data_IF_704641305237
#
_entry.id   IF_704641305237
#
_cell.length_a   1.000
_cell.length_b   1.000
_cell.length_c   1.000
_cell.angle_alpha   90.00
_cell.angle_beta   90.00
_cell.angle_gamma   90.00
#
_symmetry.space_group_name_H-M   'P 1'
#
loop_
_entity.id
_entity.type
_entity.pdbx_description
1 polymer ?
#
# COMPACT_ATOMS: atom_id res chain seq x y z
N UNK A 1 -1.00 11.35 49.01
CA UNK A 1 -0.43 10.44 48.29
C UNK A 1 -1.40 9.85 47.36
N UNK A 2 -1.77 10.88 46.11
CA UNK A 2 -2.48 9.90 44.89
C UNK A 2 -1.52 9.29 43.92
N UNK A 3 -1.59 7.96 43.39
CA UNK A 3 -0.87 6.70 42.55
C UNK A 3 -1.92 6.87 41.35
N UNK A 4 -2.30 7.80 40.52
CA UNK A 4 -2.66 7.51 39.31
C UNK A 4 -1.96 6.70 38.54
N UNK A 5 -2.47 5.50 38.06
CA UNK A 5 -1.36 5.11 37.26
C UNK A 5 -2.09 4.79 35.56
N UNK A 6 -1.28 5.44 34.76
CA UNK A 6 -1.82 5.45 33.22
C UNK A 6 -1.79 3.61 32.18
N UNK A 7 -2.58 2.98 33.00
CA UNK A 7 -2.36 1.90 32.00
C UNK A 7 -4.05 1.68 31.89
N UNK A 8 -5.01 2.78 31.44
CA UNK A 8 -5.89 2.64 30.78
C UNK A 8 -6.02 3.02 29.35
N UNK A 9 -5.20 4.07 28.54
CA UNK A 9 -4.86 4.46 27.81
C UNK A 9 -4.15 3.74 26.64
N UNK A 10 -3.48 2.53 26.71
CA UNK A 10 -2.85 1.65 25.84
C UNK A 10 -3.35 0.80 25.72
N UNK A 11 -4.74 0.05 26.14
CA UNK A 11 -5.75 -0.58 25.70
C UNK A 11 -6.71 -0.42 25.20
N UNK A 12 -7.10 0.93 25.16
CA UNK A 12 -7.90 1.29 23.96
C UNK A 12 -7.98 1.74 22.92
N UNK A 13 -6.25 2.00 22.27
CA UNK A 13 -5.91 1.96 21.27
C UNK A 13 -5.95 0.55 20.20
N UNK A 14 -6.17 -0.91 20.80
CA UNK A 14 -6.25 -1.91 20.49
C UNK A 14 -7.94 -2.10 20.39
N UNK A 15 -8.58 -1.26 20.20
CA UNK A 15 -9.99 -1.65 20.23
C UNK A 15 -10.38 -1.29 19.12
N UNK A 16 -9.64 -0.78 17.93
CA UNK A 16 -10.12 -0.21 16.36
C UNK A 16 -10.01 -1.38 16.00
N UNK A 17 -10.98 -1.98 15.37
CA UNK A 17 -10.55 -3.34 14.25
C UNK A 17 -10.41 -2.37 13.24
N UNK A 18 -9.24 -2.27 12.46
CA UNK A 18 -8.83 -2.26 10.93
C UNK A 18 -10.18 -2.76 10.35
N UNK A 19 -11.05 -2.05 9.33
CA UNK A 19 -12.14 -2.27 9.09
C UNK A 19 -11.85 -2.87 7.82
N UNK A 20 -12.19 -4.15 8.04
CA UNK A 20 -11.73 -5.03 6.92
C UNK A 20 -13.10 -5.10 5.99
N UNK A 21 -13.09 -4.26 4.99
CA UNK A 21 -14.27 -3.79 4.42
C UNK A 21 -14.78 -5.25 3.43
N UNK A 22 -15.28 -6.22 3.55
CA UNK A 22 -15.75 -7.50 3.42
C UNK A 22 -16.30 -6.88 2.35
N UNK A 23 -16.52 -6.96 0.63
CA UNK A 23 -17.08 -6.50 -0.15
C UNK A 23 -18.07 -7.78 -0.76
N UNK A 24 -19.37 -8.01 0.28
CA UNK A 24 -19.82 -8.77 -0.41
C UNK A 24 -20.85 -8.56 -1.47
N UNK A 25 -20.90 -9.28 -2.40
CA UNK A 25 -21.48 -9.16 -3.78
C UNK A 25 -23.01 -9.37 -3.34
N UNK A 26 -24.19 -8.35 -3.54
CA UNK A 26 -25.29 -8.63 -3.18
C UNK A 26 -26.09 -8.32 -4.82
N UNK A 27 -26.17 -9.79 -5.29
CA UNK A 27 -27.13 -9.78 -6.91
C UNK A 27 -28.35 -9.05 -7.06
N UNK A 28 -28.73 -7.79 -7.45
CA UNK A 28 -30.12 -7.30 -7.57
C UNK A 28 -31.20 -8.18 -8.44
N UNK A 29 -32.30 -8.64 -8.02
CA UNK A 29 -32.95 -9.16 -8.95
C UNK A 29 -34.16 -7.99 -10.06
N UNK A 30 -33.94 -8.52 -11.10
CA UNK A 30 -34.74 -7.96 -12.04
C UNK A 30 -36.14 -7.10 -11.90
N UNK A 31 -36.16 -6.14 -12.50
CA UNK A 31 -37.85 -5.37 -12.61
C UNK A 31 -37.95 -4.14 -13.48
N UNK A 32 -38.81 -3.48 -14.08
CA UNK A 32 -38.69 -3.17 -15.43
C UNK A 32 -38.53 -1.71 -15.54
N UNK A 33 -38.33 -1.40 -16.61
CA UNK A 33 -38.00 0.01 -17.81
C UNK A 33 -39.15 0.90 -17.48
N UNK A 34 -39.37 2.26 -17.34
CA UNK A 34 -39.80 3.15 -18.27
C UNK A 34 -38.76 4.31 -19.09
N UNK A 35 -39.00 4.24 -20.17
CA UNK A 35 -39.34 5.45 -20.89
C UNK A 35 -37.93 6.49 -20.69
N UNK A 36 -37.04 6.65 -21.78
CA UNK A 36 -35.54 8.01 -21.71
C UNK A 36 -36.08 9.13 -22.05
N UNK A 37 -36.44 9.81 -21.50
CA UNK A 37 -35.53 11.60 -22.33
C UNK A 37 -33.74 11.18 -22.60
N UNK A 38 -33.48 11.75 -23.61
CA UNK A 38 -32.01 11.94 -24.41
C UNK A 38 -31.47 12.36 -23.34
N UNK A 39 -30.57 11.63 -23.52
CA UNK A 39 -28.73 11.46 -22.37
C UNK A 39 -28.07 12.38 -23.28
N UNK A 40 -27.89 13.94 -23.38
CA UNK A 40 -26.21 13.84 -23.90
C UNK A 40 -25.09 12.54 -23.23
N UNK A 41 -24.59 12.81 -24.29
CA UNK A 41 -23.32 11.36 -23.71
C UNK A 41 -22.29 12.49 -22.90
N UNK A 42 -22.30 11.95 -21.66
CA UNK A 42 -20.84 12.87 -20.94
C UNK A 42 -19.85 11.83 -21.80
N UNK A 43 -19.14 12.92 -22.03
CA UNK A 43 -17.52 12.71 -22.24
C UNK A 43 -16.75 11.91 -20.80
N UNK A 44 -16.35 10.87 -21.59
CA UNK A 44 -15.73 10.22 -19.95
C UNK A 44 -14.96 11.56 -19.01
N UNK A 45 -15.26 11.97 -17.93
CA UNK A 45 -14.44 12.86 -17.27
C UNK A 45 -13.37 12.37 -16.87
N UNK A 46 -12.43 13.41 -17.84
CA UNK A 46 -10.42 12.73 -17.48
C UNK A 46 -10.91 12.46 -15.70
N UNK A 47 -10.06 11.70 -14.81
CA UNK A 47 -9.94 11.33 -14.02
C UNK A 47 -9.15 12.61 -13.58
N UNK A 48 -9.47 13.57 -12.73
CA UNK A 48 -9.23 14.77 -12.86
C UNK A 48 -8.34 15.00 -11.26
N UNK A 49 -7.54 14.12 -11.76
CA UNK A 49 -5.71 14.37 -10.77
C UNK A 49 -5.29 15.35 -10.96
N UNK A 50 -5.59 16.37 -9.85
CA UNK A 50 -4.63 17.60 -9.95
C UNK A 50 -2.88 16.77 -8.96
N UNK A 51 -1.75 17.09 -9.81
CA UNK A 51 -0.83 17.26 -9.22
C UNK A 51 -0.53 17.50 -7.62
N UNK A 52 -0.99 19.07 -7.71
CA UNK A 52 -0.67 19.80 -6.60
C UNK A 52 -1.93 19.21 -5.55
N UNK A 53 -2.79 18.85 -5.64
CA UNK A 53 -3.69 17.75 -4.64
C UNK A 53 -3.20 16.53 -3.99
N UNK A 54 -2.63 15.84 -5.25
CA UNK A 54 -2.03 14.41 -4.96
C UNK A 54 -0.77 14.66 -4.10
N UNK A 55 0.42 15.85 -4.34
CA UNK A 55 1.27 15.36 -3.61
C UNK A 55 1.11 16.48 -2.54
N UNK A 56 0.37 17.41 -2.45
CA UNK A 56 -0.39 17.81 -0.79
C UNK A 56 -0.89 16.90 -0.24
N UNK A 57 -1.43 15.96 -0.25
CA UNK A 57 -2.30 15.17 0.21
C UNK A 57 -1.88 13.96 0.91
N UNK A 58 -0.23 13.20 -0.12
CA UNK A 58 0.77 12.66 0.27
C UNK A 58 1.49 12.88 1.38
N UNK A 59 2.15 14.54 1.39
CA UNK A 59 2.75 14.91 2.10
C UNK A 59 2.39 15.44 3.61
N UNK A 60 1.02 15.61 3.43
CA UNK A 60 0.08 15.87 4.54
C UNK A 60 0.13 14.53 5.43
N UNK A 61 0.25 13.46 4.85
CA UNK A 61 -0.30 12.21 5.56
C UNK A 61 1.30 11.58 5.78
N UNK A 62 1.95 11.65 5.40
CA UNK A 62 3.37 11.53 5.63
C UNK A 62 4.27 13.12 6.85
N UNK A 63 3.94 13.77 6.59
CA UNK A 63 4.16 14.93 8.03
C UNK A 63 3.40 14.12 9.38
N UNK A 64 2.27 13.72 9.24
CA UNK A 64 1.51 12.60 10.54
C UNK A 64 2.47 11.54 11.25
N UNK A 65 2.91 10.51 10.11
CA UNK A 65 4.11 9.38 10.53
C UNK A 65 5.26 10.09 10.83
N UNK A 66 5.89 11.19 10.62
CA UNK A 66 7.54 12.12 10.10
C UNK A 66 7.71 11.92 11.77
N UNK A 67 6.26 13.02 12.34
CA UNK A 67 6.01 13.20 13.33
C UNK A 67 6.64 11.91 14.39
N UNK A 68 5.91 11.24 14.27
CA UNK A 68 6.33 9.45 14.69
C UNK A 68 7.32 8.52 15.07
N UNK A 69 8.77 9.63 13.87
CA UNK A 69 9.57 8.85 13.75
C UNK A 69 10.16 7.65 12.87
N UNK A 70 9.22 7.06 12.40
CA UNK A 70 8.88 5.78 12.15
C UNK A 70 9.31 5.29 10.59
N UNK A 71 10.57 5.15 10.29
CA UNK A 71 11.23 4.87 9.02
C UNK A 71 10.42 3.98 8.10
N UNK A 72 9.94 2.92 8.70
CA UNK A 72 9.35 1.45 8.14
C UNK A 72 7.91 2.34 7.70
N UNK A 73 7.23 2.61 8.85
CA UNK A 73 5.60 3.45 8.33
C UNK A 73 5.81 4.40 7.07
N UNK A 74 7.06 5.07 6.98
CA UNK A 74 7.35 6.00 6.23
C UNK A 74 7.55 5.28 4.36
N UNK A 75 8.35 4.71 4.66
CA UNK A 75 8.52 3.85 3.56
C UNK A 75 7.48 2.75 3.26
N UNK A 76 6.63 2.65 3.42
CA UNK A 76 5.17 1.39 3.37
C UNK A 76 4.36 2.63 2.75
N UNK A 77 4.12 4.15 3.21
CA UNK A 77 3.38 4.86 2.27
C UNK A 77 4.33 5.09 1.03
N UNK A 78 5.46 5.60 1.26
CA UNK A 78 5.91 6.07 0.03
C UNK A 78 5.95 4.15 -1.03
N UNK A 79 5.83 3.18 -0.95
CA UNK A 79 5.43 2.36 -1.08
C UNK A 79 4.75 2.25 -2.16
N UNK A 80 3.58 2.69 -1.46
CA UNK A 80 1.97 2.49 -1.47
C UNK A 80 1.80 3.70 -2.50
N UNK A 81 2.67 5.02 -2.82
CA UNK A 81 2.29 5.95 -3.56
C UNK A 81 3.25 5.40 -5.08
N UNK A 82 4.29 4.64 -4.99
CA UNK A 82 4.52 4.10 -5.95
C UNK A 82 3.55 3.36 -7.10
N UNK A 83 2.19 2.79 -6.40
CA UNK A 83 1.15 1.94 -7.34
C UNK A 83 0.63 2.83 -7.91
N UNK A 84 -0.18 4.55 -7.31
CA UNK A 84 -0.49 5.51 -7.50
C UNK A 84 0.51 5.94 -9.58
N UNK A 85 1.39 6.27 -8.84
CA UNK A 85 2.66 6.71 -10.00
C UNK A 85 2.37 5.52 -10.96
N UNK A 86 2.31 4.45 -11.16
CA UNK A 86 2.46 3.63 -12.12
C UNK A 86 1.01 3.60 -13.01
N UNK A 87 0.07 3.66 -12.00
CA UNK A 87 -1.35 4.01 -12.29
C UNK A 87 -1.35 5.28 -13.10
N UNK A 88 -0.98 6.44 -12.58
CA UNK A 88 -0.80 7.75 -13.44
C UNK A 88 -0.06 7.70 -14.85
N UNK A 89 0.69 6.80 -14.96
CA UNK A 89 2.20 6.38 -16.10
C UNK A 89 1.11 5.96 -17.29
N UNK A 90 0.24 4.93 -17.09
CA UNK A 90 -0.12 4.24 -17.41
C UNK A 90 -1.63 4.83 -17.64
N UNK A 91 -2.16 5.80 -17.14
CA UNK A 91 -3.24 6.78 -17.87
C UNK A 91 -2.61 7.44 -18.55
N UNK A 92 -1.13 8.47 -18.69
CA UNK A 92 -1.00 9.24 -19.35
C UNK A 92 -0.50 8.12 -21.05
N UNK A 93 -0.29 7.33 -20.98
CA UNK A 93 -0.21 6.67 -21.84
C UNK A 93 -1.12 6.02 -22.74
N UNK A 94 -2.16 5.98 -22.15
CA UNK A 94 -3.88 6.26 -22.80
C UNK A 94 -4.48 7.29 -22.91
N UNK A 95 -3.33 8.63 -23.10
CA UNK A 95 -4.13 9.75 -23.08
C UNK A 95 -5.36 10.41 -22.40
N UNK A 96 -5.14 9.73 -21.13
CA UNK A 96 -6.27 10.04 -19.97
C UNK A 96 -5.60 11.26 -18.83
N UNK A 97 -4.21 11.14 -18.57
CA UNK A 97 -3.52 12.30 -18.24
C UNK A 97 -2.30 12.45 -18.82
N UNK A 98 -1.96 14.26 -18.77
CA UNK A 98 -0.92 14.82 -19.14
C UNK A 98 0.59 13.16 -19.31
N UNK A 99 1.01 13.41 -20.32
CA UNK A 99 2.05 12.43 -20.51
C UNK A 99 3.30 13.15 -19.46
N UNK A 100 3.17 14.16 -19.11
CA UNK A 100 4.26 14.73 -18.04
C UNK A 100 4.04 14.92 -16.51
N UNK A 101 2.79 14.03 -16.17
CA UNK A 101 2.20 14.17 -15.40
C UNK A 101 3.24 13.32 -13.45
N UNK A 102 4.02 12.77 -14.25
CA UNK A 102 5.09 12.36 -13.15
C UNK A 102 6.58 13.60 -12.61
N UNK A 103 6.63 14.24 -13.74
CA UNK A 103 7.50 15.32 -14.02
C UNK A 103 6.89 16.94 -12.93
N UNK A 104 5.67 17.06 -13.03
CA UNK A 104 4.77 17.59 -12.63
C UNK A 104 4.25 17.63 -11.26
N UNK A 105 4.32 16.34 -11.06
CA UNK A 105 4.44 15.71 -9.25
C UNK A 105 5.73 15.66 -8.37
N UNK A 106 6.96 15.34 -9.06
CA UNK A 106 8.10 15.91 -8.78
C UNK A 106 8.26 17.11 -8.81
N UNK A 107 7.97 17.73 -9.64
CA UNK A 107 8.21 19.10 -9.36
C UNK A 107 7.19 20.24 -7.97
N UNK A 108 6.07 19.63 -7.88
CA UNK A 108 5.51 19.59 -6.64
C UNK A 108 6.07 19.19 -5.30
N UNK A 109 6.95 18.11 -5.05
CA UNK A 109 7.55 17.92 -4.14
C UNK A 109 8.89 19.04 -3.81
N UNK A 110 9.33 19.18 -4.96
CA UNK A 110 10.84 20.30 -4.83
C UNK A 110 10.24 21.72 -4.56
N UNK A 111 9.28 22.13 -5.10
CA UNK A 111 8.78 23.06 -4.80
C UNK A 111 8.32 23.56 -3.22
N UNK A 112 8.78 22.54 -2.75
CA UNK A 112 8.36 22.79 -1.25
C UNK A 112 9.63 23.17 -0.31
N UNK A 113 11.02 22.55 -1.08
CA UNK A 113 12.36 22.95 0.07
C UNK A 113 12.40 22.50 0.87
N UNK A 114 11.88 21.36 1.73
CA UNK A 114 11.97 20.77 2.93
C UNK A 114 12.12 19.40 3.52
N UNK A 115 12.76 18.99 4.59
CA UNK A 115 13.65 18.05 4.42
C UNK A 115 12.58 16.78 3.89
N UNK A 116 11.27 16.59 4.28
CA UNK A 116 9.65 15.79 4.19
C UNK A 116 10.14 15.37 2.45
N UNK A 117 9.92 16.57 1.88
CA UNK A 117 9.94 16.33 0.36
C UNK A 117 11.28 15.60 -0.39
N UNK A 118 12.21 15.55 -0.02
CA UNK A 118 13.82 14.97 0.01
C UNK A 118 13.28 13.96 0.54
N UNK A 119 13.30 13.21 1.78
CA UNK A 119 13.11 12.01 1.82
C UNK A 119 11.99 11.51 0.79
N UNK A 120 10.61 11.81 0.71
CA UNK A 120 10.22 11.07 -0.21
C UNK A 120 10.93 11.09 -1.74
N UNK A 121 10.97 12.24 -2.33
CA UNK A 121 11.82 11.99 -3.27
C UNK A 121 12.99 10.99 -3.26
N UNK A 122 13.95 10.94 -2.72
CA UNK A 122 14.79 9.85 -2.56
C UNK A 122 14.26 8.38 -2.12
N UNK A 123 13.17 8.39 -1.45
CA UNK A 123 12.41 7.03 -1.44
C UNK A 123 11.88 6.23 -2.64
N UNK A 124 11.15 7.09 -3.48
CA UNK A 124 10.62 7.30 -4.54
C UNK A 124 11.70 6.78 -5.71
N UNK A 125 13.17 7.22 -5.58
CA UNK A 125 14.02 7.09 -6.25
C UNK A 125 14.94 5.72 -6.43
N UNK A 126 14.46 4.78 -5.27
CA UNK A 126 14.67 3.86 -4.28
C UNK A 126 13.93 2.80 -5.35
N UNK A 127 12.16 2.98 -4.70
CA UNK A 127 11.35 2.05 -4.72
C UNK A 127 10.83 1.86 -6.38
N UNK A 128 10.24 2.96 -6.76
CA UNK A 128 9.69 3.55 -8.00
C UNK A 128 11.17 2.88 -9.79
N UNK A 129 10.35 1.96 -10.58
CA UNK A 129 10.63 1.64 -11.47
C UNK A 129 10.66 2.77 -12.62
N UNK A 130 11.86 2.68 -13.83
CA UNK A 130 11.42 3.19 -15.09
C UNK A 130 11.55 4.76 -15.14
N UNK A 131 10.77 5.75 -15.69
CA UNK A 131 11.18 7.25 -15.35
C UNK A 131 10.25 7.83 -14.53
N UNK A 132 9.74 7.09 -13.32
CA UNK A 132 9.24 7.78 -12.13
C UNK A 132 10.51 8.36 -11.41
N UNK A 133 10.89 6.77 -10.92
CA UNK A 133 12.15 6.63 -10.03
C UNK A 133 13.24 7.60 -10.72
N UNK A 134 14.14 7.28 -12.12
CA UNK A 134 14.82 8.50 -12.78
C UNK A 134 14.53 10.07 -12.42
N UNK A 135 12.75 10.57 -12.40
CA UNK A 135 12.31 11.74 -12.44
C UNK A 135 12.70 11.77 -10.74
N UNK A 136 12.24 11.45 -9.94
CA UNK A 136 12.52 11.51 -8.44
C UNK A 136 13.80 11.44 -7.65
N UNK A 137 14.22 10.53 -8.64
CA UNK A 137 16.25 10.88 -8.19
C UNK A 137 16.89 12.06 -8.73
N UNK A 138 16.38 13.02 -9.54
CA UNK A 138 16.88 13.81 -10.33
C UNK A 138 16.34 15.07 -9.20
N UNK A 139 14.98 15.04 -9.00
CA UNK A 139 14.23 15.82 -7.81
C UNK A 139 14.92 15.95 -6.35
N UNK A 140 15.52 15.16 -6.11
CA UNK A 140 16.25 14.26 -5.05
C UNK A 140 17.44 15.29 -4.98
N UNK A 141 18.52 14.94 -6.10
CA UNK A 141 19.77 15.76 -6.57
C UNK A 141 19.52 17.17 -6.47
N UNK A 142 18.33 17.56 -6.93
CA UNK A 142 18.04 18.99 -6.70
C UNK A 142 18.22 19.69 -5.57
N UNK A 143 17.42 18.95 -4.79
CA UNK A 143 16.85 19.52 -3.32
C UNK A 143 17.53 19.40 -2.68
N UNK A 144 18.78 18.11 -2.41
CA UNK A 144 20.18 18.27 -2.09
C UNK A 144 21.14 19.54 -2.36
N UNK A 145 21.62 19.55 -3.21
CA UNK A 145 22.28 20.39 -3.91
C UNK A 145 21.52 21.89 -3.23
N UNK A 146 20.44 22.17 -3.24
CA UNK A 146 19.66 23.15 -2.60
C UNK A 146 20.53 22.96 -1.26
N UNK A 147 20.92 22.83 -0.56
CA UNK A 147 21.25 22.25 1.12
C UNK A 147 20.52 21.96 1.30
N UNK A 148 19.03 21.40 1.14
CA UNK A 148 17.96 20.76 2.10
C UNK A 148 18.89 19.52 2.28
N UNK A 149 18.28 18.94 3.75
CA UNK A 149 19.33 17.92 4.71
C UNK A 149 18.10 17.11 4.82
N UNK A 150 18.07 15.67 4.29
CA UNK A 150 16.80 14.74 5.32
C UNK A 150 16.76 14.88 6.42
N UNK A 151 15.75 14.18 6.99
CA UNK A 151 15.15 13.88 7.98
C UNK A 151 16.40 12.99 9.08
N UNK A 152 16.42 12.95 10.54
CA UNK A 152 17.83 12.66 11.09
C UNK A 152 17.61 10.74 10.53
N UNK A 153 16.15 10.15 10.99
CA UNK A 153 16.23 8.99 10.82
C UNK A 153 16.64 8.37 9.34
N UNK A 154 16.78 9.43 8.08
CA UNK A 154 16.42 8.63 6.85
C UNK A 154 17.66 7.73 6.27
N UNK A 155 18.86 7.77 7.12
CA UNK A 155 19.78 6.86 6.50
C UNK A 155 19.66 5.40 7.37
N UNK A 156 18.71 5.40 8.20
CA UNK A 156 18.36 3.96 8.78
C UNK A 156 17.71 3.17 7.53
N UNK A 157 16.71 4.15 6.54
CA UNK A 157 16.06 3.20 5.23
C UNK A 157 17.16 2.73 4.81
N UNK A 158 18.47 3.03 4.72
CA UNK A 158 19.64 2.53 4.19
C UNK A 158 19.77 0.95 4.76
N UNK A 159 19.93 0.58 5.83
CA UNK A 159 20.63 0.32 6.70
C UNK A 159 19.78 -1.44 6.18
N UNK A 160 21.23 -2.62 6.73
CA UNK A 160 20.61 -3.67 6.46
C UNK A 160 19.28 -4.09 7.06
N UNK A 161 18.10 -5.01 6.53
CA UNK A 161 17.97 -5.66 7.69
C UNK A 161 17.65 -6.73 8.67
N UNK A 162 17.52 -7.23 9.71
CA UNK A 162 17.59 -8.39 9.87
C UNK A 162 16.40 -9.06 10.27
N UNK A 163 16.04 -10.09 10.00
CA UNK A 163 14.71 -10.85 9.91
C UNK A 163 15.20 -11.92 11.27
N UNK A 164 14.13 -11.21 12.50
CA UNK A 164 14.16 -11.79 14.06
C UNK A 164 13.46 -12.78 14.11
N UNK A 165 11.88 -13.23 13.43
CA UNK A 165 11.23 -14.34 13.60
C UNK A 165 10.20 -13.84 12.24
N UNK A 166 9.62 -14.93 11.88
CA UNK A 166 9.03 -15.47 10.43
C UNK A 166 8.04 -16.79 10.35
N UNK A 167 6.45 -16.24 10.72
CA UNK A 167 5.54 -17.38 10.34
C UNK A 167 4.89 -17.44 9.61
N UNK A 168 4.35 -18.38 9.01
CA UNK A 168 3.34 -18.83 8.07
C UNK A 168 2.15 -19.64 9.29
N UNK A 169 1.06 -18.84 8.76
CA UNK A 169 -0.43 -19.43 9.81
C UNK A 169 -1.50 -19.50 8.46
N UNK A 170 -1.36 -20.85 8.82
CA UNK A 170 -2.74 -21.34 7.88
C UNK A 170 -3.90 -21.57 8.30
N UNK A 171 -5.45 -20.95 8.23
CA UNK A 171 -6.39 -21.10 8.56
C UNK A 171 -7.06 -22.22 7.91
N UNK A 172 -7.13 -23.43 7.99
CA UNK A 172 -8.42 -24.45 7.28
C UNK A 172 -9.25 -23.96 6.65
N UNK A 173 -10.56 -22.74 7.83
CA UNK A 173 -11.45 -23.43 6.81
C UNK A 173 -11.98 -21.55 6.49
N UNK A 174 -10.78 -20.90 6.06
CA UNK A 174 -10.84 -19.77 5.02
C UNK A 174 -9.97 -20.36 3.50
N UNK A 175 -9.02 -21.07 3.94
CA UNK A 175 -7.95 -21.48 3.07
C UNK A 175 -6.73 -20.33 2.68
N UNK A 176 -6.86 -19.15 3.81
CA UNK A 176 -5.97 -17.95 3.86
C UNK A 176 -4.77 -18.40 4.84
N UNK A 177 -3.86 -18.05 3.93
CA UNK A 177 -2.75 -17.70 4.69
C UNK A 177 -2.19 -16.44 5.11
N UNK A 178 -1.40 -16.21 6.46
CA UNK A 178 -1.02 -15.30 6.45
C UNK A 178 0.46 -15.31 7.34
N UNK A 179 0.67 -14.59 7.03
CA UNK A 179 2.61 -14.17 7.16
C UNK A 179 3.18 -13.59 7.93
N UNK A 180 3.76 -13.77 9.09
CA UNK A 180 4.30 -12.65 10.30
C UNK A 180 5.46 -13.10 10.03
N UNK A 181 5.88 -11.36 10.25
CA UNK A 181 7.71 -11.12 10.00
C UNK A 181 7.54 -9.95 11.43
N UNK A 182 8.79 -10.55 12.04
CA UNK A 182 9.36 -9.48 12.42
C UNK A 182 10.92 -9.49 11.86
N UNK A 183 11.61 -8.17 12.06
CA UNK A 183 12.66 -7.68 11.56
C UNK A 183 13.57 -6.45 12.54
N UNK A 184 14.57 -6.21 12.60
CA UNK A 184 15.43 -5.29 12.95
C UNK A 184 15.75 -4.46 11.94
N UNK A 185 16.08 -2.95 11.63
CA UNK A 185 16.56 -1.99 10.79
C UNK A 185 17.31 -0.98 11.60
N UNK A 186 18.50 -0.92 11.47
CA UNK A 186 19.03 -0.35 11.83
C UNK A 186 18.78 -0.79 14.13
N UNK A 187 18.59 0.46 15.09
CA UNK A 187 18.54 0.10 16.34
C UNK A 187 16.44 -0.05 16.47
N UNK A 188 16.02 0.24 15.68
CA UNK A 188 14.30 -0.54 15.53
C UNK A 188 14.10 -1.46 15.12
N UNK A 189 12.91 -2.33 15.77
CA UNK A 189 11.93 -3.35 15.91
C UNK A 189 11.04 -2.93 14.60
N UNK A 190 10.40 -4.09 14.04
CA UNK A 190 9.44 -3.43 12.99
C UNK A 190 8.75 -4.89 12.67
N UNK A 191 7.42 -5.04 12.55
CA UNK A 191 6.47 -6.43 11.96
C UNK A 191 5.79 -5.94 11.12
N UNK A 192 5.21 -7.01 10.56
CA UNK A 192 4.31 -7.00 9.69
C UNK A 192 3.25 -8.17 9.22
N UNK A 193 1.85 -8.47 9.11
CA UNK A 193 1.53 -9.19 8.67
C UNK A 193 1.33 -8.92 6.92
N UNK A 194 0.93 -10.37 6.08
CA UNK A 194 0.84 -10.20 4.62
C UNK A 194 -0.05 -11.44 4.85
N UNK A 195 -1.48 -10.85 4.35
CA UNK A 195 -2.30 -11.88 3.61
C UNK A 195 -2.41 -12.10 2.83
N UNK A 196 -2.35 -13.68 2.50
CA UNK A 196 -2.33 -14.39 1.16
C UNK A 196 -3.91 -15.13 0.81
N UNK A 197 -4.72 -15.14 0.04
CA UNK A 197 -5.97 -15.56 -0.54
C UNK A 197 -5.66 -16.88 -1.08
N UNK A 198 -6.47 -17.79 -0.88
CA UNK A 198 -5.99 -19.02 -1.75
C UNK A 198 -4.32 -19.64 -1.70
N UNK A 199 -4.54 -21.10 -1.13
CA UNK A 199 -3.69 -22.04 -0.66
C UNK A 199 -2.54 -21.95 -1.37
N UNK A 200 -1.43 -21.38 -0.42
CA UNK A 200 0.12 -21.79 -0.49
C UNK A 200 0.81 -20.77 -1.81
N UNK A 201 0.18 -20.11 -2.87
CA UNK A 201 0.51 -19.78 -4.09
C UNK A 201 -0.79 -18.68 -4.78
N UNK A 202 -1.12 -18.32 -3.70
CA UNK A 202 -2.29 -17.42 -4.16
C UNK A 202 -1.56 -15.47 -4.10
N UNK A 203 -2.32 -14.69 -4.49
CA UNK A 203 -1.77 -13.22 -4.38
C UNK A 203 -2.02 -12.96 -3.04
N UNK A 204 -0.90 -11.94 -2.72
CA UNK A 204 -0.53 -11.02 -1.65
C UNK A 204 -2.43 -10.26 -1.76
N UNK A 205 -3.30 -10.44 -0.31
CA UNK A 205 -4.30 -9.40 -0.12
C UNK A 205 -4.07 -8.03 0.31
N UNK A 206 -3.12 -7.86 0.93
CA UNK A 206 -2.93 -7.01 2.24
C UNK A 206 -1.77 -6.81 2.53
N UNK A 207 -0.91 -6.10 3.25
CA UNK A 207 0.12 -6.07 3.78
C UNK A 207 -0.20 -4.83 5.10
N UNK A 208 0.07 -5.38 6.08
CA UNK A 208 -0.37 -4.71 7.78
C UNK A 208 0.51 -4.37 8.18
N UNK A 209 1.47 -3.34 8.87
CA UNK A 209 2.12 -2.72 9.78
C UNK A 209 1.39 -3.44 11.18
N UNK A 210 2.42 -4.26 12.07
CA UNK A 210 2.09 -4.17 13.37
C UNK A 210 2.89 -3.35 14.16
N UNK A 211 2.09 -3.36 15.53
CA UNK A 211 2.98 -2.13 16.09
C UNK A 211 4.53 -2.68 17.01
N UNK A 212 5.21 -1.89 17.48
CA UNK A 212 6.35 -2.43 17.95
C UNK A 212 5.91 -2.93 19.47
N UNK A 213 5.24 -1.88 19.86
CA UNK A 213 4.54 -2.10 21.64
C UNK A 213 4.17 -3.75 21.34
N UNK A 214 3.49 -4.33 20.60
CA UNK A 214 3.01 -5.42 20.10
C UNK A 214 4.72 -6.54 19.84
N UNK A 215 5.24 -6.28 19.69
CA UNK A 215 6.37 -7.08 19.76
C UNK A 215 7.51 -7.35 21.49
N UNK A 216 7.10 -7.21 22.35
CA UNK A 216 7.68 -7.88 23.28
C UNK A 216 7.25 -9.56 23.19
N UNK A 217 7.88 -10.09 22.20
CA UNK A 217 8.39 -11.70 22.70
C UNK A 217 7.44 -12.59 22.36
N UNK A 218 6.85 -12.62 21.26
CA UNK A 218 6.25 -13.56 20.57
C UNK A 218 4.92 -13.80 19.08
N UNK A 219 5.55 -13.67 17.94
CA UNK A 219 4.54 -13.68 17.10
C UNK A 219 3.13 -14.44 17.10
N UNK A 220 3.93 -15.80 17.43
CA UNK A 220 2.98 -16.78 18.37
C UNK A 220 1.58 -15.88 19.31
N UNK A 221 1.97 -14.93 19.90
CA UNK A 221 0.92 -14.48 20.71
C UNK A 221 0.05 -13.54 19.95
N UNK A 222 0.48 -13.05 18.94
CA UNK A 222 -0.39 -12.48 17.73
C UNK A 222 -1.04 -12.99 17.02
N UNK A 223 -0.78 -14.45 16.63
CA UNK A 223 -1.77 -15.39 16.08
C UNK A 223 -2.94 -15.50 17.11
N UNK A 224 -2.99 -15.07 18.59
CA UNK A 224 -4.00 -15.82 19.40
C UNK A 224 -5.04 -14.64 19.25
N UNK A 225 -4.56 -12.87 18.59
CA UNK A 225 -5.41 -12.21 19.03
C UNK A 225 -6.02 -11.75 17.29
N UNK A 226 -5.18 -12.51 16.08
CA UNK A 226 -5.48 -12.33 14.87
C UNK A 226 -6.85 -13.28 14.34
N UNK A 227 -6.51 -14.63 15.21
CA UNK A 227 -7.45 -15.91 14.99
C UNK A 227 -8.44 -15.84 15.76
N UNK A 228 -10.00 -15.84 15.64
CA UNK A 228 -11.06 -16.02 16.49
C UNK A 228 -10.95 -17.32 17.26
N UNK A 229 -11.03 -17.11 18.81
CA UNK A 229 -10.88 -18.72 19.87
C UNK A 229 -11.20 -19.57 19.52
N UNK A 230 -12.32 -19.56 18.01
CA UNK A 230 -13.19 -20.90 18.11
C UNK A 230 -12.53 -21.63 16.79
N UNK A 231 -11.65 -20.94 16.38
CA UNK A 231 -10.73 -21.41 15.35
C UNK A 231 -9.42 -21.80 15.13
N UNK A 232 -9.00 -21.61 16.51
CA UNK A 232 -7.58 -21.50 17.05
C UNK A 232 -6.92 -23.27 16.58
N UNK A 233 -8.03 -24.26 16.62
CA UNK A 233 -7.81 -25.89 16.84
C UNK A 233 -7.54 -26.18 15.47
N UNK A 234 -7.82 -25.17 14.33
CA UNK A 234 -8.22 -25.31 12.70
C UNK A 234 -6.82 -24.50 12.70
N UNK A 235 -5.94 -23.93 13.15
CA UNK A 235 -4.70 -23.23 12.76
C UNK A 235 -3.74 -24.08 12.63
N UNK A 236 -2.75 -24.28 11.70
CA UNK A 236 -1.08 -24.57 11.46
C UNK A 236 -0.30 -23.21 11.60
N UNK A 237 0.15 -23.48 12.63
CA UNK A 237 1.72 -22.30 12.69
C UNK A 237 2.64 -23.12 12.23
N UNK A 238 3.66 -22.16 11.30
CA UNK A 238 4.63 -22.99 10.46
C UNK A 238 5.80 -21.95 11.03
N UNK A 239 6.84 -22.12 11.80
CA UNK A 239 8.27 -21.44 11.62
C UNK A 239 8.99 -21.36 10.12
N UNK A 240 9.32 -20.18 9.84
CA UNK A 240 9.47 -20.27 8.00
C UNK A 240 11.40 -19.94 8.31
N UNK A 241 11.95 -20.25 7.66
CA UNK A 241 13.44 -19.72 7.48
C UNK A 241 13.63 -18.58 6.67
N UNK A 242 14.16 -17.28 6.74
CA UNK A 242 13.88 -16.28 6.63
C UNK A 242 13.94 -16.26 4.72
N UNK A 243 15.18 -16.99 3.91
CA UNK A 243 14.77 -17.14 2.39
C UNK A 243 13.95 -17.69 2.18
N UNK A 244 13.26 -18.59 2.88
CA UNK A 244 11.77 -19.06 2.32
C UNK A 244 10.78 -18.10 2.35
N UNK A 245 10.55 -17.32 3.41
CA UNK A 245 9.58 -16.37 3.82
C UNK A 245 9.52 -15.69 2.66
N UNK A 246 10.81 -14.82 2.57
CA UNK A 246 11.08 -14.15 1.14
C UNK A 246 11.00 -14.46 0.35
N UNK A 247 11.00 -15.60 -0.47
CA UNK A 247 10.54 -15.96 -1.95
C UNK A 247 9.10 -16.13 -1.61
N UNK A 248 8.33 -17.12 -0.56
CA UNK A 248 6.87 -17.25 -0.97
C UNK A 248 5.98 -15.68 -0.85
N UNK A 249 7.16 -14.78 0.03
CA UNK A 249 6.74 -13.27 0.17
C UNK A 249 6.44 -12.53 -1.39
N UNK A 250 7.53 -12.28 -2.23
CA UNK A 250 7.71 -11.70 -3.19
C UNK A 250 6.83 -12.84 -4.28
N UNK A 251 7.10 -14.35 -3.97
CA UNK A 251 5.99 -14.66 -5.07
C UNK A 251 4.30 -14.16 -5.05
N UNK A 252 3.83 -14.23 -3.81
CA UNK A 252 2.77 -13.80 -3.70
C UNK A 252 2.18 -12.06 -3.76
N UNK A 253 3.04 -11.47 -3.95
CA UNK A 253 3.29 -10.28 -4.15
C UNK A 253 3.29 -9.68 -5.76
N UNK A 254 4.17 -11.04 -6.83
CA UNK A 254 4.39 -10.66 -7.77
C UNK A 254 2.96 -11.28 -8.48
N UNK A 255 2.42 -12.32 -8.41
CA UNK A 255 1.15 -12.76 -8.61
C UNK A 255 0.19 -11.78 -8.33
N UNK A 256 0.25 -11.03 -7.37
CA UNK A 256 -0.63 -9.82 -6.98
C UNK A 256 -0.40 -8.82 -8.19
N UNK A 257 0.44 -8.56 -8.72
CA UNK A 257 0.90 -7.37 -9.30
C UNK A 257 0.65 -8.45 -10.79
N UNK A 258 0.50 -8.86 -11.13
CA UNK A 258 0.08 -9.96 -12.41
C UNK A 258 -1.08 -9.68 -12.22
N UNK A 259 -1.77 -10.13 -11.54
CA UNK A 259 -4.14 -9.84 -11.39
C UNK A 259 -4.58 -8.34 -11.29
N UNK A 260 -3.28 -7.54 -10.57
CA UNK A 260 -3.80 -6.37 -11.01
C UNK A 260 -3.86 -5.60 -12.44
N UNK A 261 -2.66 -5.73 -13.33
CA UNK A 261 -2.08 -6.00 -14.43
C UNK A 261 -3.37 -6.44 -15.39
N UNK A 262 -3.79 -7.15 -15.16
CA UNK A 262 -5.23 -8.24 -16.07
C UNK A 262 -6.26 -7.33 -15.74
N UNK A 263 -6.42 -7.08 -14.55
CA UNK A 263 -7.79 -6.73 -14.37
C UNK A 263 -7.84 -4.98 -15.07
N UNK A 264 -6.44 -4.64 -15.07
CA UNK A 264 -6.63 -2.94 -16.02
C UNK A 264 -6.62 -3.77 -17.02
N UNK A 265 -5.93 -5.16 -17.70
CA UNK A 265 -6.06 -4.84 -19.01
C UNK A 265 -7.84 -5.71 -19.86
N UNK A 266 -7.88 -5.92 -18.11
CA UNK A 266 -10.42 -6.70 -19.02
C UNK A 266 -10.69 -5.27 -18.88
N UNK A 267 -10.56 -4.03 -18.10
CA UNK A 267 -11.41 -2.78 -18.05
C UNK A 267 -11.01 -2.08 -18.82
N UNK A 268 -10.16 -2.29 -19.50
CA UNK A 268 -9.85 -1.56 -20.92
C UNK A 268 -10.26 -2.26 -22.13
N UNK A 269 -10.23 -3.18 -22.51
CA UNK A 269 -10.96 -4.49 -22.79
C UNK A 269 -12.40 -3.88 -23.15
N UNK A 270 -13.12 -3.76 -21.60
CA UNK A 270 -14.35 -3.64 -21.60
C UNK A 270 -14.85 -2.20 -22.18
N UNK A 271 -13.91 -0.86 -22.18
CA UNK A 271 -13.62 0.34 -22.31
C UNK A 271 -13.69 0.18 -23.91
N UNK A 272 -13.19 -0.65 -24.42
CA UNK A 272 -12.79 -0.78 -26.16
C UNK A 272 -14.28 -1.14 -26.78
N UNK A 273 -14.56 -2.59 -26.37
CA UNK A 273 -15.88 -3.11 -26.88
C UNK A 273 -16.93 -2.31 -26.94
N UNK A 274 -17.19 -1.21 -25.73
CA UNK A 274 -18.24 -0.23 -25.68
C UNK A 274 -18.10 1.02 -26.89
N UNK A 275 -17.02 1.25 -26.94
CA UNK A 275 -16.00 2.40 -27.94
C UNK A 275 -16.55 1.61 -29.28
N UNK A 276 -16.29 0.35 -29.54
CA UNK A 276 -15.98 -0.22 -30.94
C UNK A 276 -17.70 -0.85 -31.10
N UNK A 277 -18.51 -0.57 -30.49
CA UNK A 277 -20.23 -0.77 -30.71
C UNK A 277 -20.45 0.01 -31.43
N UNK A 278 -20.68 0.18 -33.03
CA UNK A 278 -21.19 1.16 -33.75
C UNK A 278 -22.39 1.62 -33.32
N UNK A 279 -23.11 3.06 -32.89
CA UNK A 279 -24.50 2.97 -32.64
C UNK A 279 -25.26 2.62 -33.99
N UNK A 280 -25.91 1.42 -33.99
CA UNK A 280 -26.78 0.94 -35.23
C UNK A 280 -28.24 1.76 -34.46
N UNK A 281 -28.00 3.02 -34.99
CA UNK A 281 -29.47 4.38 -34.75
C UNK A 281 -29.06 5.46 -35.77
N UNK A 282 -29.74 5.15 -37.11
CA UNK A 282 -29.47 6.60 -37.52
C UNK A 282 -29.39 5.85 -39.48
#
# INVERSE_FOLDING_TARGET
MSKDSPEGEAADRLRRPARIVRRTRRRPAAQPEPTQPEVTTPRPRALGLDPADLAGALLADLAEITDQDDPFEFEMMVSSFCGILDMAQAAALVGSLPPDIVQMLVTQFEQRHDPLALAVLASLALLADGEAGAAAARGAARLWRAGVLPPDWFEELDRALHVEESLCVHRELDGDLLYLLSFRRAARRHAFAVIVRDEEHGPAEAIVPLPAEVLPGHLADIVNELVPRDELDTVTVTRLDPAEARRRLESAVRIRATHDARLDLDARFAQWDEAATPSVLG
#
